data_IF_725738760004
#
_entry.id   IF_725738760004
#
_cell.length_a   1.000
_cell.length_b   1.000
_cell.length_c   1.000
_cell.angle_alpha   90.00
_cell.angle_beta   90.00
_cell.angle_gamma   90.00
#
_symmetry.space_group_name_H-M   'P 1'
#
loop_
_entity.id
_entity.type
_entity.pdbx_description
1 polymer ?
#
# COMPACT_ATOMS: atom_id res chain seq x y z
N UNK A 1 -29.40 7.82 8.07
CA UNK A 1 -27.94 6.73 7.56
C UNK A 1 -27.13 6.32 8.79
N UNK A 2 -27.00 5.26 9.51
CA UNK A 2 -26.55 4.33 10.20
C UNK A 2 -24.92 4.25 10.08
N UNK A 3 -24.23 3.88 10.64
CA UNK A 3 -23.13 2.95 9.96
C UNK A 3 -23.14 1.52 9.33
N UNK A 4 -23.85 1.15 10.21
CA UNK A 4 -24.30 -0.01 9.39
C UNK A 4 -24.77 -0.27 8.44
N UNK A 5 -25.77 0.77 7.62
CA UNK A 5 -26.32 0.81 6.66
C UNK A 5 -25.40 1.61 5.97
N UNK A 6 -24.15 2.56 5.70
CA UNK A 6 -23.23 2.41 5.46
C UNK A 6 -22.39 1.74 4.63
N UNK A 7 -21.81 0.76 5.74
CA UNK A 7 -20.74 0.04 5.52
C UNK A 7 -22.00 -1.19 4.65
N UNK A 8 -23.07 -1.90 4.82
CA UNK A 8 -23.89 -2.02 4.10
C UNK A 8 -23.66 -1.92 2.50
N UNK A 9 -23.72 -0.99 2.26
CA UNK A 9 -23.81 -0.03 0.62
C UNK A 9 -22.29 -0.16 0.52
N UNK A 10 -21.12 0.27 1.26
CA UNK A 10 -19.45 0.49 0.90
C UNK A 10 -19.14 -1.42 0.56
N UNK A 11 -19.87 -2.61 0.95
CA UNK A 11 -19.90 -3.65 0.76
C UNK A 11 -20.33 -4.21 -0.32
N UNK A 12 -21.31 -3.41 -1.11
CA UNK A 12 -21.88 -3.87 -2.39
C UNK A 12 -21.37 -3.26 -3.07
N UNK A 13 -20.36 -2.00 -2.85
CA UNK A 13 -19.51 -1.39 -3.88
C UNK A 13 -18.18 -2.63 -4.36
N UNK A 14 -17.62 -3.01 -2.73
CA UNK A 14 -16.54 -3.52 -2.76
C UNK A 14 -16.67 -4.99 -3.56
N UNK A 15 -17.99 -5.61 -3.80
CA UNK A 15 -17.84 -6.77 -4.11
C UNK A 15 -18.27 -6.86 -5.47
N UNK A 16 -17.88 -5.37 -6.16
CA UNK A 16 -18.25 -5.88 -8.03
C UNK A 16 -17.19 -5.12 -8.24
N UNK A 17 -16.41 -6.57 -8.82
CA UNK A 17 -15.01 -6.42 -9.14
C UNK A 17 -15.34 -5.53 -11.02
N UNK A 18 -14.36 -4.79 -11.23
CA UNK A 18 -14.95 -3.82 -12.23
C UNK A 18 -13.81 -4.22 -13.45
N UNK A 19 -12.43 -4.54 -12.94
CA UNK A 19 -11.27 -4.67 -13.44
C UNK A 19 -10.65 -6.20 -13.91
N UNK A 20 -11.69 -7.16 -13.38
CA UNK A 20 -10.91 -8.89 -13.21
C UNK A 20 -9.90 -9.07 -12.89
N UNK A 21 -9.82 -9.82 -11.63
CA UNK A 21 -8.78 -10.42 -11.06
C UNK A 21 -7.65 -11.52 -11.74
N UNK A 22 -6.25 -10.97 -11.34
CA UNK A 22 -5.13 -11.70 -11.47
C UNK A 22 -5.32 -12.71 -11.82
N UNK A 23 -4.85 -13.72 -12.51
CA UNK A 23 -5.08 -15.60 -11.72
C UNK A 23 -3.81 -15.56 -11.35
N UNK A 24 -4.25 -16.73 -10.54
CA UNK A 24 -3.13 -17.49 -9.92
C UNK A 24 -1.95 -17.85 -10.13
N UNK A 25 -1.78 -18.34 -11.38
CA UNK A 25 -0.55 -18.58 -12.18
C UNK A 25 0.18 -17.09 -12.44
N UNK A 26 -0.95 -16.34 -13.20
CA UNK A 26 0.13 -14.60 -12.55
C UNK A 26 0.44 -14.32 -11.54
N UNK A 27 -0.12 -14.19 -10.45
CA UNK A 27 0.08 -14.07 -9.33
C UNK A 27 1.64 -14.39 -8.66
N UNK A 28 1.71 -15.81 -9.18
CA UNK A 28 2.85 -17.15 -8.29
C UNK A 28 4.24 -16.46 -9.82
N UNK A 29 3.87 -16.26 -10.86
CA UNK A 29 4.97 -15.49 -11.76
C UNK A 29 5.26 -14.08 -11.40
N UNK A 30 4.73 -13.26 -10.16
CA UNK A 30 5.43 -12.18 -10.35
C UNK A 30 6.87 -11.81 -9.75
N UNK A 31 7.74 -11.04 -9.49
CA UNK A 31 9.10 -11.40 -9.49
C UNK A 31 9.10 -10.72 -8.17
N UNK A 32 10.25 -11.17 -7.28
CA UNK A 32 11.05 -10.56 -6.36
C UNK A 32 9.90 -11.53 -5.31
N UNK A 33 9.52 -10.98 -3.89
CA UNK A 33 9.26 -11.68 -2.74
C UNK A 33 8.28 -10.34 -1.95
N UNK A 34 6.93 -10.62 -1.89
CA UNK A 34 5.59 -9.78 -1.26
C UNK A 34 6.09 -10.63 0.14
N UNK A 35 5.71 -9.34 1.57
CA UNK A 35 5.90 -10.01 3.01
C UNK A 35 4.57 -8.72 3.25
N UNK A 36 4.24 -9.32 3.98
CA UNK A 36 3.14 -8.59 4.84
C UNK A 36 3.58 -8.19 6.20
N UNK A 37 3.28 -6.65 6.51
CA UNK A 37 3.97 -6.21 7.55
C UNK A 37 2.85 -5.31 8.46
N UNK A 38 2.89 -5.45 9.50
CA UNK A 38 2.34 -4.24 10.33
C UNK A 38 2.72 -3.65 10.70
N UNK A 39 2.95 -2.15 11.00
CA UNK A 39 3.93 -1.04 11.44
C UNK A 39 2.68 -0.10 12.11
N UNK A 40 3.82 0.12 13.51
CA UNK A 40 3.46 0.83 14.19
C UNK A 40 4.06 2.30 13.95
N UNK A 41 3.54 2.93 14.05
CA UNK A 41 3.80 4.33 13.56
C UNK A 41 3.85 5.25 15.20
N UNK A 42 4.86 6.40 14.72
CA UNK A 42 4.67 7.42 16.24
C UNK A 42 2.95 8.00 16.35
N UNK A 43 2.41 8.17 15.46
CA UNK A 43 1.13 9.10 15.56
C UNK A 43 0.29 7.92 16.12
N UNK A 44 0.63 6.61 16.86
CA UNK A 44 -0.35 5.79 17.11
C UNK A 44 -1.04 4.56 16.48
N UNK A 45 -0.98 4.70 15.17
CA UNK A 45 -1.40 3.79 14.20
C UNK A 45 -0.96 2.53 13.83
N UNK A 46 -1.65 1.67 13.71
CA UNK A 46 -1.34 0.42 13.26
C UNK A 46 -1.77 0.21 11.68
N UNK A 47 -0.51 0.22 10.59
CA UNK A 47 -0.62 0.51 9.19
C UNK A 47 -0.59 -1.21 8.73
N UNK A 48 -1.14 -1.91 8.03
CA UNK A 48 -0.60 -2.59 7.19
C UNK A 48 -0.08 -2.11 5.57
N UNK A 49 0.87 -3.13 5.44
CA UNK A 49 1.67 -2.99 4.18
C UNK A 49 2.06 -4.09 4.10
N UNK A 50 2.05 -4.23 2.24
CA UNK A 50 2.72 -5.24 1.88
C UNK A 50 4.27 -5.18 1.08
N UNK A 51 5.17 -5.17 1.70
CA UNK A 51 6.23 -5.16 1.18
C UNK A 51 7.03 -5.83 -0.04
N UNK A 52 6.88 -5.37 -1.50
CA UNK A 52 7.39 -6.02 -2.88
C UNK A 52 9.06 -5.87 -2.60
N UNK A 53 9.50 -6.71 -2.28
CA UNK A 53 11.52 -6.81 -2.31
C UNK A 53 11.94 -7.64 -3.42
N UNK A 54 12.98 -7.29 -4.32
CA UNK A 54 13.46 -7.42 -5.41
C UNK A 54 14.37 -8.74 -4.88
N UNK A 55 14.66 -9.57 -5.39
CA UNK A 55 15.96 -10.23 -5.37
C UNK A 55 16.96 -9.96 -4.74
N UNK A 56 17.72 -8.98 -5.23
CA UNK A 56 18.33 -8.20 -4.82
C UNK A 56 18.67 -6.81 -4.62
N UNK A 57 18.38 -6.31 -3.27
CA UNK A 57 18.96 -4.85 -3.21
C UNK A 57 20.19 -3.93 -2.92
N UNK A 58 20.03 -3.12 -4.13
CA UNK A 58 21.06 -2.68 -3.72
C UNK A 58 21.26 -1.96 -2.37
N UNK A 59 22.33 -1.57 -1.68
CA UNK A 59 22.71 -0.72 -0.66
C UNK A 59 22.17 0.48 -0.98
N UNK A 60 21.42 1.01 0.13
CA UNK A 60 20.75 2.61 -0.30
C UNK A 60 19.82 2.90 -0.43
N UNK A 61 19.21 2.03 -0.96
CA UNK A 61 17.86 1.62 -2.07
C UNK A 61 16.99 2.97 -2.31
N UNK A 62 16.19 2.65 -3.09
CA UNK A 62 14.99 3.56 -3.03
C UNK A 62 13.87 2.61 -2.14
N UNK A 63 12.87 3.70 -1.41
CA UNK A 63 11.97 2.86 -1.20
C UNK A 63 10.64 4.10 -1.64
N UNK A 64 9.37 3.02 -2.36
CA UNK A 64 8.39 3.79 -2.89
C UNK A 64 7.12 3.28 -2.30
N UNK A 65 6.12 4.32 -1.57
CA UNK A 65 5.42 3.94 -1.08
C UNK A 65 4.22 4.32 -1.84
N UNK A 66 3.39 3.23 -1.98
CA UNK A 66 2.36 3.04 -2.93
C UNK A 66 1.02 3.27 -2.23
N UNK A 67 0.06 4.29 -2.54
CA UNK A 67 -1.40 4.85 -1.81
C UNK A 67 -2.13 4.07 -3.33
N UNK A 68 -2.90 2.97 -3.01
CA UNK A 68 -3.92 2.49 -3.75
C UNK A 68 -4.75 3.63 -4.08
N UNK A 69 -5.74 3.27 -5.42
CA UNK A 69 -6.88 3.51 -5.84
C UNK A 69 -8.52 3.28 -4.90
N UNK A 70 -9.32 3.43 -5.16
CA UNK A 70 -10.61 2.84 -4.29
C UNK A 70 -11.58 3.75 -3.84
N UNK A 71 -11.24 5.16 -3.88
CA UNK A 71 -12.59 6.22 -3.29
C UNK A 71 -12.51 5.69 -2.15
N UNK A 72 -11.38 5.68 -1.81
CA UNK A 72 -11.57 5.45 0.08
C UNK A 72 -12.16 4.27 0.55
N UNK A 73 -12.76 3.46 -0.31
CA UNK A 73 -13.98 2.26 -0.27
C UNK A 73 -13.60 1.08 -0.38
N UNK A 74 -12.87 1.04 -1.36
CA UNK A 74 -12.57 -0.20 -1.76
C UNK A 74 -10.73 -0.46 -1.36
N UNK A 75 -10.54 -1.88 -0.92
CA UNK A 75 -8.94 -1.65 -0.40
C UNK A 75 -8.54 -2.22 -1.50
N UNK A 76 -7.04 -2.79 -1.55
CA UNK A 76 -6.13 -3.36 -2.65
C UNK A 76 -6.19 -4.37 -3.05
N UNK A 77 -5.98 -4.41 -4.19
CA UNK A 77 -6.22 -5.65 -5.49
C UNK A 77 -4.90 -6.12 -5.83
N UNK A 78 -4.96 -7.55 -5.90
CA UNK A 78 -4.06 -8.15 -6.65
C UNK A 78 -3.36 -7.54 -8.03
N UNK A 79 -4.16 -6.56 -8.43
CA UNK A 79 -3.82 -5.30 -9.58
C UNK A 79 -2.50 -4.26 -8.49
N UNK A 80 -2.54 -4.05 -7.71
CA UNK A 80 -1.93 -3.43 -7.19
C UNK A 80 -0.71 -3.71 -6.81
N UNK A 81 -0.68 -5.22 -6.54
CA UNK A 81 0.58 -5.76 -6.29
C UNK A 81 1.51 -5.93 -7.69
N UNK A 82 0.59 -6.45 -8.85
CA UNK A 82 1.35 -6.19 -10.40
C UNK A 82 1.87 -5.21 -10.46
N UNK A 83 1.08 -3.60 -10.43
CA UNK A 83 1.77 -2.55 -10.22
C UNK A 83 2.71 -2.21 -9.68
N UNK A 84 2.76 -2.66 -8.10
CA UNK A 84 4.06 -2.46 -7.24
C UNK A 84 5.49 -3.43 -7.86
N UNK A 85 5.47 -4.29 -8.09
CA UNK A 85 6.06 -5.59 -8.63
C UNK A 85 6.08 -4.69 -9.85
N UNK A 86 5.84 -4.23 -10.69
CA UNK A 86 6.36 -3.65 -12.01
C UNK A 86 7.54 -2.38 -11.71
N UNK A 87 6.95 -1.65 -10.85
CA UNK A 87 7.86 -0.54 -10.08
C UNK A 87 9.19 -1.06 -9.43
N UNK A 88 8.97 -2.14 -8.72
CA UNK A 88 9.87 -2.59 -7.66
C UNK A 88 10.91 -3.05 -8.74
N UNK A 89 10.53 -4.14 -9.92
CA UNK A 89 11.24 -4.60 -11.17
C UNK A 89 12.08 -3.15 -11.85
N UNK A 90 11.32 -2.53 -12.18
CA UNK A 90 12.09 -1.65 -13.37
C UNK A 90 12.61 -0.06 -12.82
N UNK A 91 12.54 -0.11 -10.94
CA UNK A 91 13.57 0.86 -10.77
C UNK A 91 14.23 0.29 -9.61
N UNK A 92 14.31 -1.31 -9.40
CA UNK A 92 15.55 -2.04 -8.67
C UNK A 92 15.18 -1.22 -6.73
N UNK A 93 13.97 -0.83 -6.70
CA UNK A 93 13.86 -0.79 -4.95
C UNK A 93 12.75 -1.75 -4.10
N UNK A 94 12.67 -0.89 -3.28
CA UNK A 94 11.74 -1.78 -2.06
C UNK A 94 10.79 -0.52 -2.47
N UNK A 95 9.35 -1.30 -2.32
CA UNK A 95 8.31 -0.96 -2.72
C UNK A 95 7.22 -1.22 -1.26
N UNK A 96 6.73 -0.64 -1.15
CA UNK A 96 5.73 -0.39 0.21
C UNK A 96 4.07 -0.29 -0.13
N UNK A 97 3.64 -0.79 -0.90
CA UNK A 97 1.86 -0.71 -0.73
C UNK A 97 1.03 -1.15 0.03
N UNK A 98 0.90 0.56 0.57
CA UNK A 98 0.19 0.80 2.06
C UNK A 98 -1.11 0.71 1.65
N UNK A 99 -1.75 -0.50 2.72
CA UNK A 99 -3.13 -0.75 2.68
C UNK A 99 -3.88 -0.10 3.86
N UNK A 100 -4.13 1.30 3.53
CA UNK A 100 -4.66 2.37 4.63
C UNK A 100 -6.26 1.90 4.94
N UNK A 101 -6.50 2.23 6.30
CA UNK A 101 -7.66 1.87 6.28
C UNK A 101 -9.07 2.62 5.70
N UNK A 102 -10.12 2.40 5.50
CA UNK A 102 -11.39 2.43 4.74
C UNK A 102 -12.53 2.99 5.13
N UNK A 103 -13.19 3.85 4.67
CA UNK A 103 -14.40 4.29 4.90
C UNK A 103 -15.52 3.54 4.29
N UNK A 104 -16.69 3.35 5.29
CA UNK A 104 -17.02 4.33 6.16
C UNK A 104 -16.13 4.07 7.40
N UNK A 105 -15.58 2.52 7.83
CA UNK A 105 -15.46 2.11 9.10
C UNK A 105 -14.61 3.05 9.16
N UNK A 106 -13.55 3.66 8.66
CA UNK A 106 -12.21 4.60 9.12
C UNK A 106 -12.61 5.93 8.26
N UNK A 107 -13.47 7.02 9.05
CA UNK A 107 -13.95 8.12 8.02
C UNK A 107 -12.68 9.25 8.21
N UNK A 108 -12.98 10.17 6.70
CA UNK A 108 -11.97 11.35 6.70
C UNK A 108 -11.61 11.89 8.68
N UNK A 109 -10.72 11.64 9.04
CA UNK A 109 -9.14 12.08 8.04
C UNK A 109 -7.95 10.50 8.38
N UNK A 110 -8.93 9.32 8.59
CA UNK A 110 -8.06 8.50 9.47
C UNK A 110 -7.00 7.70 8.47
N UNK A 111 -7.53 7.65 6.90
CA UNK A 111 -6.67 7.34 5.70
C UNK A 111 -5.36 8.44 5.95
N UNK A 112 -6.02 9.82 5.89
CA UNK A 112 -4.73 10.60 5.84
C UNK A 112 -3.57 10.81 6.68
N UNK A 113 -3.84 10.46 7.99
CA UNK A 113 -3.09 10.22 9.20
C UNK A 113 -2.57 8.71 9.37
N UNK A 114 -3.04 7.87 8.01
CA UNK A 114 -2.10 6.70 8.56
C UNK A 114 -1.20 6.70 7.46
N UNK A 115 -1.80 7.14 6.27
CA UNK A 115 -0.57 7.49 4.99
C UNK A 115 0.81 8.54 5.45
N UNK A 116 0.71 9.79 6.28
CA UNK A 116 0.86 10.50 6.89
C UNK A 116 2.11 9.47 8.17
N UNK A 117 1.38 8.96 9.01
CA UNK A 117 2.23 8.29 9.89
C UNK A 117 3.19 7.02 9.04
N UNK A 118 2.98 6.15 7.79
CA UNK A 118 3.69 5.34 7.70
C UNK A 118 4.90 5.95 6.75
N UNK A 119 4.75 7.56 5.80
CA UNK A 119 5.58 7.89 5.39
C UNK A 119 7.15 8.88 6.28
N UNK A 120 6.07 9.42 7.37
CA UNK A 120 7.38 9.93 8.29
C UNK A 120 7.78 8.27 9.23
N UNK A 121 7.29 7.33 9.71
CA UNK A 121 8.09 6.04 9.68
C UNK A 121 8.99 5.56 8.95
N UNK A 122 8.82 5.47 7.56
CA UNK A 122 9.99 5.03 6.45
C UNK A 122 11.34 6.54 6.53
N UNK A 123 11.06 7.38 6.75
CA UNK A 123 12.16 8.64 7.29
C UNK A 123 12.79 8.16 8.24
N UNK A 124 12.31 7.93 9.44
CA UNK A 124 12.98 7.49 10.87
C UNK A 124 13.49 6.59 10.65
N UNK A 125 13.32 5.51 10.09
CA UNK A 125 13.79 4.11 10.04
C UNK A 125 14.29 4.01 8.64
N UNK A 126 14.63 4.79 7.77
CA UNK A 126 15.38 4.57 6.74
C UNK A 126 16.85 4.06 6.64
N UNK A 127 17.44 4.25 8.00
CA UNK A 127 18.85 3.17 7.74
C UNK A 127 18.72 1.91 8.53
N UNK A 128 17.61 1.61 9.00
CA UNK A 128 17.18 -0.10 9.87
C UNK A 128 16.52 -0.47 8.69
N UNK A 129 15.95 0.32 7.53
CA UNK A 129 15.32 -0.33 6.21
C UNK A 129 16.34 -0.73 5.16
N UNK A 130 17.74 -0.29 5.80
CA UNK A 130 18.54 -0.17 4.21
C UNK A 130 18.46 0.49 3.40
N UNK A 131 17.43 1.88 3.28
CA UNK A 131 17.02 2.48 2.54
C UNK A 131 17.76 3.88 2.56
N UNK A 132 17.46 4.90 1.13
CA UNK A 132 18.37 6.01 1.62
C UNK A 132 17.02 7.05 1.49
N UNK A 133 17.55 7.68 2.53
CA UNK A 133 16.54 9.03 3.39
C UNK A 133 16.10 10.13 1.91
N UNK A 134 17.19 10.15 1.11
CA UNK A 134 16.93 11.03 0.07
C UNK A 134 16.18 10.28 -0.59
N UNK A 135 15.70 9.00 -1.03
CA UNK A 135 15.00 8.55 -1.99
C UNK A 135 13.82 7.88 -1.54
N UNK A 136 13.13 8.60 -0.61
CA UNK A 136 11.90 7.90 -0.56
C UNK A 136 10.84 8.87 -1.02
N UNK A 137 9.98 7.92 -2.08
CA UNK A 137 8.85 7.90 -3.05
C UNK A 137 7.70 8.05 -2.51
N UNK A 138 7.05 9.09 -2.31
CA UNK A 138 4.93 9.09 -2.56
C UNK A 138 4.62 8.64 -3.85
N UNK A 139 3.97 7.79 -4.01
CA UNK A 139 3.40 7.37 -5.41
C UNK A 139 1.87 6.67 -5.59
N UNK A 140 1.05 7.70 -5.68
CA UNK A 140 -0.69 6.77 -5.51
C UNK A 140 -1.38 7.18 -7.17
N UNK A 141 -2.21 6.68 -7.02
CA UNK A 141 -3.51 7.13 -7.81
C UNK A 141 -4.45 7.05 -7.48
N UNK A 142 -5.45 8.00 -8.20
CA UNK A 142 -7.20 8.14 -7.75
C UNK A 142 -6.76 8.63 -6.65
N UNK A 143 -7.50 7.94 -5.47
CA UNK A 143 -7.99 8.31 -3.83
C UNK A 143 -6.80 7.94 -3.02
N UNK A 144 -5.69 7.56 -4.11
CA UNK A 144 -4.48 7.40 -3.21
C UNK A 144 -3.38 8.39 -3.64
N UNK A 145 -4.18 9.21 -4.63
CA UNK A 145 -2.89 9.81 -5.66
C UNK A 145 -2.99 12.22 -4.42
#
# INVERSE_FOLDING_TARGET
MTLEEKIAMANQVRSRDRFGSVSPEEQAALPGTETELWIKTANGCKIHVFEERPDTLPPKAALLLNFHGGGFIKGRTDRDRRYCCTLMERLNCLVWDVDYCLAPEKAFPAAVHESYGIAEYAFDHAEELGVDPEKIILAGHSAGG
#
